data_IF_459199118212
#
_entry.id   IF_459199118212
#
_cell.length_a   1.000
_cell.length_b   1.000
_cell.length_c   1.000
_cell.angle_alpha   90.00
_cell.angle_beta   90.00
_cell.angle_gamma   90.00
#
_symmetry.space_group_name_H-M   'P 1'
#
loop_
_entity.id
_entity.type
_entity.pdbx_description
1 polymer ?
#
# COMPACT_ATOMS: atom_id res chain seq x y z
N UNK A 1 -0.63 -13.96 2.57
CA UNK A 1 -0.92 -13.13 3.93
C UNK A 1 -0.62 -11.70 3.73
N UNK A 2 -1.31 -10.69 3.61
CA UNK A 2 -1.09 -9.39 4.05
C UNK A 2 -0.76 -8.89 5.44
N UNK A 3 -0.20 -7.70 5.54
CA UNK A 3 -0.29 -6.78 6.93
C UNK A 3 -0.60 -5.70 7.07
N UNK A 4 -0.92 -5.27 5.81
CA UNK A 4 -1.48 -3.76 6.14
C UNK A 4 -2.75 -3.78 4.47
N UNK A 5 -3.71 -3.12 5.31
CA UNK A 5 -4.90 -2.94 3.96
C UNK A 5 -5.40 -1.66 3.69
N UNK A 6 -5.42 -1.05 2.54
CA UNK A 6 -6.23 -0.27 2.30
C UNK A 6 -7.83 -0.05 2.22
N UNK A 7 -8.27 -1.05 2.67
CA UNK A 7 -9.74 -1.11 2.61
C UNK A 7 -10.61 -0.67 1.40
N UNK A 8 -10.11 -0.74 -0.11
CA UNK A 8 -10.34 -0.11 -0.84
C UNK A 8 -11.64 -0.60 -1.25
N UNK A 9 -11.84 -1.96 -1.21
CA UNK A 9 -13.53 -2.32 -1.71
C UNK A 9 -14.62 -1.63 -0.52
N UNK A 10 -14.17 -0.85 -0.23
CA UNK A 10 -15.18 -0.11 1.17
C UNK A 10 -14.98 1.75 1.10
N UNK A 11 -13.76 2.22 1.19
CA UNK A 11 -13.61 2.96 1.58
C UNK A 11 -13.46 4.26 0.23
N UNK A 12 -13.38 5.44 0.31
CA UNK A 12 -13.34 6.26 -0.93
C UNK A 12 -11.67 6.88 -0.67
N UNK A 13 -11.42 7.69 -1.63
CA UNK A 13 -9.53 7.92 -1.86
C UNK A 13 -8.95 8.13 -0.86
N UNK A 14 -9.52 9.35 0.02
CA UNK A 14 -8.94 10.06 1.42
C UNK A 14 -8.78 8.60 2.42
N UNK A 15 -9.76 8.26 2.62
CA UNK A 15 -9.52 6.83 3.55
C UNK A 15 -8.62 5.75 2.89
N UNK A 16 -8.68 5.15 1.97
CA UNK A 16 -7.63 4.55 1.20
C UNK A 16 -6.49 4.63 1.33
N UNK A 17 -6.01 6.32 1.11
CA UNK A 17 -4.76 6.66 1.40
C UNK A 17 -4.23 6.83 2.71
N UNK A 18 -4.93 6.94 4.14
CA UNK A 18 -4.87 7.34 5.21
C UNK A 18 -4.68 6.02 5.99
N UNK A 19 -5.46 4.95 5.57
CA UNK A 19 -5.32 3.39 5.54
C UNK A 19 -4.02 2.96 5.05
N UNK A 20 -3.37 3.20 4.11
CA UNK A 20 -2.36 2.61 3.71
C UNK A 20 -0.76 3.04 4.39
N UNK A 21 -1.37 4.23 4.29
CA UNK A 21 0.25 5.24 5.34
C UNK A 21 0.21 4.90 6.46
N UNK A 22 -1.12 4.58 7.19
CA UNK A 22 -1.03 3.84 8.39
C UNK A 22 -0.71 2.52 8.97
N UNK A 23 -0.33 1.91 7.81
CA UNK A 23 0.37 0.48 7.67
C UNK A 23 1.77 0.23 6.91
N UNK A 24 2.12 1.17 6.85
CA UNK A 24 3.93 1.41 6.49
C UNK A 24 4.72 1.59 7.51
N UNK A 25 5.40 0.07 6.94
CA UNK A 25 6.68 -0.14 7.81
C UNK A 25 7.28 -1.00 7.28
N UNK A 26 8.69 -1.32 7.65
CA UNK A 26 10.18 -1.94 6.41
C UNK A 26 9.22 -3.75 6.81
N UNK A 27 9.13 -4.13 5.14
CA UNK A 27 8.57 -5.38 5.26
C UNK A 27 7.09 -5.73 5.04
N UNK A 28 6.40 -4.57 5.27
CA UNK A 28 4.72 -4.79 5.07
C UNK A 28 4.50 -5.19 3.67
N UNK A 29 2.85 -5.97 3.64
CA UNK A 29 2.74 -6.42 2.44
C UNK A 29 0.94 -5.61 2.57
N UNK A 30 1.27 -4.51 1.89
CA UNK A 30 -0.47 -3.78 1.56
C UNK A 30 -1.53 -4.62 0.63
N UNK A 31 -2.62 -4.45 0.96
CA UNK A 31 -3.64 -5.37 0.23
C UNK A 31 -4.04 -3.99 -0.36
N UNK A 32 -3.90 -4.22 -1.94
CA UNK A 32 -5.15 -3.66 -2.64
C UNK A 32 -5.62 -4.10 -3.55
N UNK A 33 -6.63 -3.88 -4.21
CA UNK A 33 -7.39 -4.11 -5.69
C UNK A 33 -7.44 -3.19 -7.20
N UNK A 34 -7.02 -3.77 -7.79
CA UNK A 34 -6.83 -3.10 -9.03
C UNK A 34 -7.77 -2.99 -9.84
N UNK A 35 -9.27 -3.11 -9.53
CA UNK A 35 -10.49 -3.28 -10.05
C UNK A 35 -11.34 -2.58 -9.86
N UNK A 36 -11.03 -1.23 -9.01
CA UNK A 36 -12.01 -0.19 -8.23
C UNK A 36 -10.96 1.26 -9.24
N UNK A 37 -12.06 2.00 -9.14
CA UNK A 37 -11.43 3.38 -10.30
C UNK A 37 -10.83 4.41 -8.58
N UNK A 38 -11.51 4.23 -7.13
CA UNK A 38 -11.07 4.94 -6.59
C UNK A 38 -9.57 4.39 -5.79
N UNK A 39 -9.16 3.16 -6.21
CA UNK A 39 -7.64 2.83 -5.73
C UNK A 39 -7.22 3.08 -6.66
N UNK A 40 -7.48 3.64 -7.89
CA UNK A 40 -5.88 4.11 -9.23
C UNK A 40 -5.74 5.52 -8.65
N UNK A 41 -6.78 6.15 -7.87
CA UNK A 41 -6.61 7.80 -8.04
C UNK A 41 -6.08 7.79 -6.41
N UNK A 42 -6.05 6.82 -5.60
CA UNK A 42 -5.33 6.83 -4.56
C UNK A 42 -4.20 6.66 -4.55
N UNK A 43 -3.21 5.46 -5.67
CA UNK A 43 -2.53 5.02 -5.77
C UNK A 43 -0.84 5.96 -5.79
N UNK A 44 -1.24 7.39 -6.57
CA UNK A 44 0.13 8.15 -6.38
C UNK A 44 0.10 8.73 -5.33
N UNK A 45 -1.07 8.91 -4.52
CA UNK A 45 -0.80 9.42 -3.03
C UNK A 45 0.01 8.69 -1.93
N UNK A 46 -0.06 6.97 -2.01
CA UNK A 46 0.40 6.50 -1.53
C UNK A 46 2.08 6.07 -1.73
N UNK A 47 2.58 5.73 -3.15
CA UNK A 47 3.71 6.13 -3.21
C UNK A 47 4.16 6.92 -2.81
N UNK A 48 4.03 8.31 -3.06
CA UNK A 48 4.46 9.84 -2.34
C UNK A 48 4.56 9.12 -0.86
N UNK A 49 3.72 8.46 0.10
CA UNK A 49 3.77 8.44 0.75
C UNK A 49 4.85 7.49 1.63
N UNK A 50 5.15 6.38 0.83
CA UNK A 50 6.01 5.35 0.81
C UNK A 50 7.58 6.10 0.73
N UNK A 51 7.39 6.38 -0.62
CA UNK A 51 9.07 7.44 -0.36
C UNK A 51 9.10 8.21 0.60
N UNK A 52 8.41 9.01 0.64
CA UNK A 52 8.27 10.08 2.34
C UNK A 52 9.01 9.27 3.54
N UNK A 53 8.38 7.75 3.57
CA UNK A 53 8.76 6.63 5.03
C UNK A 53 10.13 6.37 4.62
N UNK A 54 10.75 6.78 3.49
CA UNK A 54 11.84 6.34 3.44
C UNK A 54 11.93 4.62 2.76
N UNK A 55 10.85 4.35 2.07
CA UNK A 55 10.79 2.78 1.66
C UNK A 55 10.33 3.41 0.50
N UNK A 56 10.36 1.47 -0.05
CA UNK A 56 10.33 1.44 -1.78
C UNK A 56 9.69 0.02 -1.84
N UNK A 57 8.84 0.21 -2.92
CA UNK A 57 7.64 -1.12 -3.40
C UNK A 57 8.90 -1.86 -3.97
N UNK A 58 8.20 -3.06 -3.65
CA UNK A 58 9.24 -4.33 -3.43
C UNK A 58 8.06 -5.39 -4.56
N UNK A 59 8.52 -6.36 -5.25
CA UNK A 59 7.98 -7.60 -5.31
C UNK A 59 8.16 -8.15 -4.64
N UNK A 60 6.94 -9.19 -4.17
CA UNK A 60 6.88 -10.29 -2.82
C UNK A 60 7.82 -11.50 -2.89
N UNK A 61 8.53 -11.83 -4.31
CA UNK A 61 9.95 -12.39 -4.47
C UNK A 61 11.05 -11.39 -3.70
N UNK A 62 11.39 -10.65 -3.85
CA UNK A 62 12.43 -9.64 -3.24
C UNK A 62 12.09 -9.73 -2.04
N UNK A 63 10.78 -9.57 -1.17
CA UNK A 63 10.73 -9.65 -0.15
C UNK A 63 10.71 -10.74 1.07
N UNK A 64 10.54 -11.86 0.46
CA UNK A 64 10.62 -13.28 0.79
C UNK A 64 12.03 -13.97 1.14
N UNK A 65 13.18 -13.46 -0.09
CA UNK A 65 14.49 -13.76 0.63
C UNK A 65 14.75 -13.47 1.41
N UNK A 66 15.05 -14.49 2.60
CA UNK A 66 16.39 -14.17 3.42
C UNK A 66 17.40 -14.88 3.01
N UNK A 67 18.71 -14.52 2.87
CA UNK A 67 19.58 -14.70 3.14
C UNK A 67 19.98 -15.48 4.28
#
# INVERSE_FOLDING_TARGET
QWSATGYDWKNRREEIIAAALAGLQPGAILLLHDIHAETVAALPKILEGVEAAGLEPAELSKLAVRE
#
